data_IF_457115543600
#
_entry.id   IF_457115543600
#
_cell.length_a   1.000
_cell.length_b   1.000
_cell.length_c   1.000
_cell.angle_alpha   90.00
_cell.angle_beta   90.00
_cell.angle_gamma   90.00
#
_symmetry.space_group_name_H-M   'P 1'
#
loop_
_entity.id
_entity.type
_entity.pdbx_description
1 polymer ?
#
# COMPACT_ATOMS: atom_id res chain seq x y z
N UNK A 1 15.73 3.23 -7.76
CA UNK A 1 17.06 3.27 -6.89
C UNK A 1 18.27 2.74 -7.11
N UNK A 2 19.30 3.38 -6.53
CA UNK A 2 20.65 3.03 -6.38
C UNK A 2 20.79 1.69 -5.23
N UNK A 3 21.27 0.07 -6.04
CA UNK A 3 21.29 -0.86 -5.11
C UNK A 3 22.68 -0.61 -4.27
N UNK A 4 22.93 -1.53 -3.26
CA UNK A 4 23.77 -1.77 -2.23
C UNK A 4 24.35 -2.88 -2.11
N UNK A 5 25.58 -3.41 -1.97
CA UNK A 5 25.82 -4.14 -2.21
C UNK A 5 25.32 -5.71 -0.48
N UNK A 6 25.07 -6.86 -0.35
CA UNK A 6 24.87 -7.56 0.49
C UNK A 6 25.63 -7.39 1.72
N UNK A 7 27.04 -7.01 1.90
CA UNK A 7 27.77 -7.05 2.92
C UNK A 7 28.18 -5.38 3.47
N UNK A 8 27.78 -4.16 2.33
CA UNK A 8 26.97 -2.82 3.19
C UNK A 8 25.89 -2.99 3.51
N UNK A 9 24.81 -3.87 3.27
CA UNK A 9 23.45 -3.76 4.46
C UNK A 9 23.60 -4.43 5.03
N UNK A 10 23.94 -5.62 5.42
CA UNK A 10 24.65 -6.11 6.87
C UNK A 10 25.34 -5.29 7.66
N UNK A 11 26.25 -4.47 7.32
CA UNK A 11 27.44 -3.98 7.92
C UNK A 11 26.71 -2.55 8.14
N UNK A 12 25.64 -1.85 7.84
CA UNK A 12 24.53 -1.24 8.44
C UNK A 12 23.25 -1.58 8.90
N UNK A 13 22.79 -2.43 9.33
CA UNK A 13 22.06 -3.33 9.92
C UNK A 13 22.34 -3.80 11.06
N UNK A 14 24.02 -4.28 11.25
CA UNK A 14 24.59 -4.30 12.87
C UNK A 14 25.11 -3.23 13.48
N UNK A 15 24.50 -1.76 12.64
CA UNK A 15 25.04 -0.81 13.62
C UNK A 15 23.43 -0.42 14.47
N UNK A 16 22.07 -0.97 13.68
CA UNK A 16 20.93 -0.72 14.66
C UNK A 16 20.81 -0.98 16.10
N UNK A 17 21.44 -2.20 16.72
CA UNK A 17 21.33 -2.14 17.68
C UNK A 17 22.36 -0.96 18.84
N UNK A 18 23.26 -0.69 18.39
CA UNK A 18 23.83 0.49 19.20
C UNK A 18 22.92 1.66 18.56
N UNK A 19 22.55 2.14 18.03
CA UNK A 19 22.76 3.88 16.89
C UNK A 19 20.54 3.53 16.67
N UNK A 20 20.05 2.71 16.84
CA UNK A 20 18.75 2.87 16.69
C UNK A 20 18.53 3.06 15.21
N UNK A 21 16.88 2.25 14.68
CA UNK A 21 16.96 1.99 13.28
C UNK A 21 16.87 3.90 12.38
N UNK A 22 16.40 4.80 13.24
CA UNK A 22 16.41 6.11 12.71
C UNK A 22 17.85 6.61 12.42
N UNK A 23 18.29 6.47 12.93
CA UNK A 23 20.18 7.05 13.00
C UNK A 23 20.63 6.25 12.01
N UNK A 24 20.38 4.83 11.75
CA UNK A 24 20.88 4.21 10.68
C UNK A 24 20.14 4.81 9.47
N UNK A 25 19.13 4.56 9.03
CA UNK A 25 18.20 5.22 7.67
C UNK A 25 18.22 6.65 7.40
N UNK A 26 18.73 7.75 8.21
CA UNK A 26 19.62 9.08 7.99
C UNK A 26 20.93 8.63 6.98
N UNK A 27 21.78 7.54 7.39
CA UNK A 27 22.56 7.21 6.67
C UNK A 27 22.42 6.36 5.60
N UNK A 28 21.44 6.46 4.70
CA UNK A 28 21.53 5.95 3.67
C UNK A 28 20.14 6.84 2.97
N UNK A 29 20.51 7.48 1.39
CA UNK A 29 20.22 8.28 0.63
C UNK A 29 18.97 7.83 0.19
N UNK A 30 18.90 6.49 -0.15
CA UNK A 30 17.62 6.06 -0.56
C UNK A 30 16.38 6.04 0.23
N UNK A 31 16.59 6.12 1.75
CA UNK A 31 15.01 6.56 2.55
C UNK A 31 14.65 7.97 2.61
N UNK A 32 15.86 8.74 2.24
CA UNK A 32 15.79 10.23 2.02
C UNK A 32 14.94 10.98 0.92
N UNK A 33 14.44 10.23 0.18
CA UNK A 33 13.99 10.37 -1.22
C UNK A 33 12.86 9.47 -1.87
N UNK A 34 11.93 9.74 -2.39
CA UNK A 34 11.13 9.04 -3.28
C UNK A 34 11.97 9.15 -4.95
N UNK A 35 11.68 7.69 -5.45
CA UNK A 35 11.83 7.78 -6.80
C UNK A 35 10.84 8.16 -7.73
N UNK A 36 11.26 9.16 -8.62
CA UNK A 36 9.96 9.93 -9.71
C UNK A 36 10.10 9.75 -11.21
N UNK A 37 9.24 8.80 -11.69
CA UNK A 37 9.14 8.98 -13.32
C UNK A 37 7.86 8.66 -13.97
N UNK A 38 7.96 9.98 -14.54
CA UNK A 38 6.96 10.19 -15.46
C UNK A 38 6.96 9.81 -16.65
N UNK A 39 6.50 8.78 -16.98
CA UNK A 39 7.08 7.58 -18.11
C UNK A 39 6.29 7.61 -19.45
N UNK A 40 4.60 8.55 -19.08
CA UNK A 40 3.96 8.68 -20.16
C UNK A 40 3.00 10.54 -19.95
N UNK A 41 2.89 10.32 -21.23
CA UNK A 41 2.24 12.16 -21.00
C UNK A 41 0.84 12.02 -20.62
N UNK A 42 0.78 13.29 -20.24
CA UNK A 42 -0.63 13.72 -19.58
C UNK A 42 -1.76 13.13 -20.69
N UNK A 43 -2.97 12.64 -19.82
CA UNK A 43 -3.83 12.28 -20.84
C UNK A 43 -4.43 13.92 -21.30
N UNK A 44 -4.83 13.70 -22.76
CA UNK A 44 -5.41 14.99 -23.17
C UNK A 44 -6.88 15.53 -23.30
N UNK A 45 -7.98 14.41 -22.31
CA UNK A 45 -9.06 14.96 -21.94
C UNK A 45 -8.62 15.14 -20.44
N UNK A 46 -9.16 15.65 -19.44
CA UNK A 46 -9.60 15.16 -18.04
C UNK A 46 -10.94 15.02 -17.63
N UNK A 47 -11.57 13.99 -17.16
CA UNK A 47 -12.21 12.66 -17.04
C UNK A 47 -13.12 13.88 -15.94
N UNK A 48 -14.32 13.49 -15.88
CA UNK A 48 -15.01 13.91 -14.85
C UNK A 48 -14.88 13.67 -13.27
N UNK A 49 -14.71 12.58 -13.15
CA UNK A 49 -14.01 11.28 -12.59
C UNK A 49 -12.88 10.89 -12.51
N UNK A 50 -12.30 10.46 -11.54
CA UNK A 50 -11.10 9.63 -11.19
C UNK A 50 -11.06 8.57 -10.60
N UNK A 51 -10.92 7.48 -11.32
CA UNK A 51 -10.79 5.65 -10.54
C UNK A 51 -9.50 5.76 -9.58
N UNK A 52 -9.55 5.60 -8.55
CA UNK A 52 -8.70 5.25 -7.61
C UNK A 52 -8.37 3.94 -7.10
N UNK A 53 -7.62 3.62 -7.31
CA UNK A 53 -7.45 1.64 -6.77
C UNK A 53 -6.58 1.83 -5.33
N UNK A 54 -6.57 0.45 -4.44
CA UNK A 54 -5.57 0.66 -3.05
C UNK A 54 -5.64 -1.55 -3.39
N UNK A 55 -4.40 -1.62 -3.98
CA UNK A 55 -3.92 -2.55 -3.70
C UNK A 55 -2.75 -3.14 -3.34
N UNK A 56 -2.18 -4.03 -1.77
CA UNK A 56 -1.03 -4.55 -1.37
C UNK A 56 -0.82 -5.30 -2.26
N UNK A 57 0.15 -5.59 -3.03
CA UNK A 57 0.48 -6.75 -4.01
C UNK A 57 1.35 -8.02 -3.44
N UNK A 58 1.80 -8.42 -2.09
CA UNK A 58 2.48 -9.09 -1.64
C UNK A 58 4.14 -8.93 -2.32
N UNK A 59 4.95 -8.45 -2.06
CA UNK A 59 5.83 -8.02 -2.87
C UNK A 59 6.25 -7.91 -4.27
N UNK A 60 5.15 -8.60 -4.91
CA UNK A 60 5.16 -8.81 -6.44
C UNK A 60 5.59 -9.80 -6.70
N UNK A 61 5.50 -11.17 -6.23
CA UNK A 61 5.92 -12.02 -6.45
C UNK A 61 5.02 -12.71 -7.76
N UNK A 62 4.18 -12.66 -7.60
CA UNK A 62 3.65 -12.68 -8.70
C UNK A 62 3.01 -11.45 -9.83
N UNK A 63 4.24 -11.20 -10.15
CA UNK A 63 4.10 -10.16 -11.57
C UNK A 63 3.56 -9.88 -12.05
N UNK A 64 3.88 -11.01 -13.11
CA UNK A 64 3.16 -11.20 -14.12
C UNK A 64 1.59 -11.59 -14.93
N UNK A 65 1.11 -12.22 -13.37
CA UNK A 65 -0.26 -12.31 -12.98
C UNK A 65 -1.40 -10.91 -12.67
N UNK A 66 -0.10 -10.61 -11.52
CA UNK A 66 -0.77 -8.89 -11.53
C UNK A 66 -1.02 -7.73 -12.10
N UNK A 67 0.04 -7.96 -13.23
CA UNK A 67 0.04 -6.87 -14.44
C UNK A 67 -1.26 -7.64 -15.50
N UNK A 68 -1.86 -8.43 -15.74
CA UNK A 68 -2.61 -9.19 -15.98
C UNK A 68 -4.01 -8.62 -15.64
N UNK A 69 -3.71 -9.26 -14.29
CA UNK A 69 -5.25 -8.53 -13.34
C UNK A 69 -5.63 -7.30 -13.64
N UNK A 70 -4.55 -6.21 -13.40
CA UNK A 70 -4.44 -4.33 -13.54
C UNK A 70 -5.30 -4.08 -15.22
N UNK A 71 -4.70 -4.88 -16.08
CA UNK A 71 -4.97 -5.23 -17.15
C UNK A 71 -6.00 -5.41 -17.66
N UNK A 72 -6.55 -6.63 -17.31
CA UNK A 72 -7.99 -7.01 -17.89
C UNK A 72 -9.10 -7.54 -16.84
N UNK A 73 -8.87 -7.26 -15.78
CA UNK A 73 -10.42 -6.81 -14.73
C UNK A 73 -11.17 -6.02 -15.29
N UNK A 74 -12.40 -6.13 -15.54
CA UNK A 74 -13.50 -5.36 -15.83
C UNK A 74 -13.63 -3.92 -14.87
N UNK A 75 -13.33 -4.27 -13.65
CA UNK A 75 -13.94 -3.34 -12.46
C UNK A 75 -12.45 -2.61 -12.28
N UNK A 76 -11.35 -2.83 -12.83
CA UNK A 76 -10.10 -2.38 -13.56
C UNK A 76 -10.46 -1.48 -14.13
N UNK A 77 -11.18 -1.04 -14.99
CA UNK A 77 -10.63 -0.44 -16.85
C UNK A 77 -10.90 1.18 -16.32
N UNK A 78 -9.91 1.90 -16.77
CA UNK A 78 -10.08 2.84 -16.72
C UNK A 78 -9.49 4.03 -15.74
N UNK A 79 -8.63 2.67 -15.09
CA UNK A 79 -7.86 3.33 -13.74
C UNK A 79 -6.84 4.48 -13.54
N UNK A 80 -7.15 5.70 -12.74
CA UNK A 80 -6.35 6.54 -13.20
C UNK A 80 -5.43 6.51 -11.89
N UNK A 81 -5.48 6.26 -10.89
CA UNK A 81 -4.30 6.24 -9.73
C UNK A 81 -4.44 4.52 -8.82
N UNK A 82 -3.31 4.71 -8.98
CA UNK A 82 -3.05 3.48 -8.00
C UNK A 82 -2.13 3.17 -6.68
N UNK A 83 -2.87 3.32 -5.14
CA UNK A 83 -1.71 3.28 -4.10
C UNK A 83 -1.47 1.66 -3.56
N UNK A 84 -0.75 1.68 -4.58
CA UNK A 84 0.10 0.01 -4.19
C UNK A 84 0.87 -0.30 -3.04
N UNK A 85 1.08 -1.32 -1.86
CA UNK A 85 2.11 -1.78 -0.88
C UNK A 85 2.66 -2.67 -1.26
N UNK A 86 3.60 -3.25 -0.45
CA UNK A 86 4.41 -4.08 -0.92
C UNK A 86 5.23 -4.19 -1.87
N UNK A 87 6.08 -3.50 -2.65
CA UNK A 87 6.53 -3.48 -4.11
C UNK A 87 7.84 -4.08 -3.89
N UNK A 88 8.37 -5.21 -4.18
CA UNK A 88 10.27 -5.30 -4.09
C UNK A 88 10.80 -4.55 -4.99
N UNK A 89 11.93 -3.96 -5.32
CA UNK A 89 13.04 -3.62 -5.96
C UNK A 89 14.28 -4.27 -5.85
N UNK A 90 14.71 -5.55 -6.93
CA UNK A 90 15.78 -6.48 -6.72
C UNK A 90 15.93 -7.72 -5.22
N UNK A 91 14.68 -7.82 -5.34
CA UNK A 91 14.71 -9.34 -4.15
C UNK A 91 14.40 -10.32 -4.65
N UNK A 92 15.40 -11.30 -4.56
CA UNK A 92 15.25 -12.56 -5.10
C UNK A 92 13.49 -13.27 -5.48
N UNK A 93 13.11 -13.02 -3.84
CA UNK A 93 11.44 -13.54 -3.99
C UNK A 93 10.56 -13.14 -5.03
N UNK A 94 10.82 -11.63 -5.87
CA UNK A 94 10.20 -11.51 -7.09
C UNK A 94 10.93 -11.44 -8.12
N UNK A 95 11.64 -11.99 -8.27
CA UNK A 95 12.70 -12.09 -9.73
C UNK A 95 14.18 -11.17 -9.77
N UNK A 96 14.12 -10.48 -8.65
CA UNK A 96 15.16 -9.37 -8.55
C UNK A 96 14.89 -8.48 -9.43
N UNK A 97 13.65 -8.19 -9.60
CA UNK A 97 12.89 -6.68 -10.15
C UNK A 97 12.52 -5.75 -9.76
N UNK A 98 12.24 -4.50 -10.62
CA UNK A 98 11.68 -3.99 -10.15
C UNK A 98 10.24 -3.86 -10.28
N UNK A 99 9.35 -4.19 -9.52
CA UNK A 99 8.08 -4.67 -9.39
C UNK A 99 7.50 -3.60 -10.02
N UNK A 100 7.77 -1.95 -9.34
CA UNK A 100 7.09 -1.15 -9.70
C UNK A 100 7.28 -0.41 -11.02
N UNK A 101 8.54 -0.47 -11.46
CA UNK A 101 9.11 0.02 -12.79
C UNK A 101 8.02 -1.19 -14.08
N UNK A 102 7.81 -2.11 -13.96
CA UNK A 102 7.86 -3.06 -14.56
C UNK A 102 6.17 -3.36 -14.79
N UNK A 103 5.38 -2.92 -13.44
CA UNK A 103 3.67 -2.15 -13.50
C UNK A 103 3.66 -1.20 -14.40
N UNK A 104 4.43 0.02 -14.21
CA UNK A 104 4.11 1.25 -14.52
C UNK A 104 4.05 1.14 -16.28
N UNK A 105 5.38 0.24 -16.60
CA UNK A 105 5.19 0.15 -18.12
C UNK A 105 4.51 -0.67 -19.15
N UNK A 106 3.89 -1.61 -17.93
CA UNK A 106 3.44 -2.43 -18.81
C UNK A 106 1.57 -2.11 -18.72
N UNK A 107 0.89 -1.19 -17.57
CA UNK A 107 -0.34 -0.81 -17.76
C UNK A 107 -0.40 0.75 -18.15
N UNK A 108 1.21 1.48 -18.83
CA UNK A 108 1.15 2.74 -19.10
C UNK A 108 1.17 4.05 -18.09
N UNK A 109 1.53 3.91 -17.31
CA UNK A 109 1.66 4.78 -16.00
C UNK A 109 2.60 5.38 -15.77
N UNK A 110 2.57 6.66 -14.67
CA UNK A 110 3.94 7.35 -14.35
C UNK A 110 3.67 6.49 -12.65
N UNK A 111 5.01 7.02 -12.11
CA UNK A 111 4.99 6.26 -10.76
C UNK A 111 6.25 7.18 -9.69
N UNK A 112 5.75 6.85 -8.82
CA UNK A 112 6.52 7.35 -7.41
C UNK A 112 6.80 6.35 -6.50
N UNK A 113 8.28 5.58 -6.19
CA UNK A 113 8.81 4.92 -5.08
C UNK A 113 9.07 5.59 -4.00
N UNK A 114 8.83 4.96 -2.52
CA UNK A 114 9.13 5.42 -1.65
C UNK A 114 9.69 3.80 -0.66
N UNK A 115 11.18 3.49 -0.61
CA UNK A 115 11.75 2.37 0.33
C UNK A 115 10.73 2.73 1.90
N UNK A 116 10.54 1.48 2.08
CA UNK A 116 10.08 1.36 3.37
C UNK A 116 11.34 0.66 4.16
N UNK A 117 11.84 -0.50 3.52
CA UNK A 117 12.45 -1.24 4.01
C UNK A 117 14.10 -1.98 3.31
N UNK A 118 15.11 -2.51 3.76
CA UNK A 118 16.12 -3.06 3.36
C UNK A 118 16.03 -4.46 4.09
N UNK A 119 16.12 -5.54 3.31
CA UNK A 119 16.19 -6.73 3.05
C UNK A 119 18.00 -7.12 4.00
N UNK A 120 17.87 -8.22 4.92
CA UNK A 120 18.97 -8.43 5.28
C UNK A 120 19.18 -9.81 5.49
N UNK A 121 18.08 -10.88 5.19
CA UNK A 121 18.37 -12.14 5.42
C UNK A 121 19.09 -12.90 3.90
N UNK A 122 18.83 -12.25 3.02
CA UNK A 122 19.15 -13.30 1.25
C UNK A 122 19.97 -12.81 1.19
N UNK A 123 21.17 -13.22 0.67
CA UNK A 123 22.62 -12.76 0.28
C UNK A 123 22.04 -12.42 -1.59
N UNK A 124 21.27 -13.37 -2.05
CA UNK A 124 20.77 -13.82 -3.21
C UNK A 124 20.39 -12.42 -4.01
N UNK A 125 19.32 -11.31 -2.96
CA UNK A 125 18.84 -10.19 -3.22
C UNK A 125 20.06 -9.27 -4.00
N UNK A 126 19.48 -8.61 -4.99
CA UNK A 126 20.34 -8.12 -6.02
C UNK A 126 20.87 -6.15 -4.97
N UNK A 127 19.25 -6.23 -4.77
CA UNK A 127 18.72 -4.41 -3.78
C UNK A 127 18.80 -4.75 -2.57
N UNK A 128 17.64 -6.23 -2.55
CA UNK A 128 16.75 -6.22 -1.50
C UNK A 128 15.84 -5.05 -0.97
N UNK A 129 15.56 -3.81 -1.61
CA UNK A 129 14.62 -3.47 -1.34
C UNK A 129 13.29 -3.65 -1.44
N UNK A 130 12.21 -3.07 -0.46
CA UNK A 130 11.27 -3.60 -0.24
C UNK A 130 10.09 -1.88 0.21
N UNK A 131 9.09 -1.86 -0.38
CA UNK A 131 8.50 -0.62 -0.74
C UNK A 131 7.42 -0.63 -1.26
N UNK A 132 6.54 0.92 -1.34
CA UNK A 132 5.45 1.47 -1.55
C UNK A 132 5.43 2.27 -3.32
N UNK A 133 4.26 2.13 -3.22
CA UNK A 133 4.37 2.99 -4.81
C UNK A 133 2.68 3.62 -5.32
N UNK A 134 3.17 5.01 -5.87
CA UNK A 134 2.06 5.48 -6.23
C UNK A 134 1.87 5.50 -7.88
N UNK A 135 1.47 4.58 -8.62
CA UNK A 135 0.66 4.84 -9.82
C UNK A 135 -0.21 5.62 -10.17
N UNK A 136 0.40 6.19 -11.62
CA UNK A 136 -0.72 7.36 -11.80
C UNK A 136 -0.84 7.29 -13.48
N UNK A 137 -2.34 7.64 -14.02
CA UNK A 137 -2.07 8.19 -15.48
C UNK A 137 -1.71 9.85 -15.82
N UNK A 138 -1.37 10.64 -14.71
CA UNK A 138 -1.04 11.55 -14.80
C UNK A 138 0.03 12.45 -13.84
N UNK A 139 0.78 13.33 -14.79
CA UNK A 139 2.07 13.64 -14.15
C UNK A 139 2.36 13.89 -12.78
N UNK A 140 3.26 13.51 -12.22
CA UNK A 140 3.75 13.81 -10.45
C UNK A 140 4.91 15.35 -10.54
N UNK A 141 4.50 15.96 -10.20
CA UNK A 141 4.44 17.05 -9.88
C UNK A 141 6.06 16.91 -8.70
N UNK A 142 5.85 16.40 -7.53
CA UNK A 142 6.86 15.83 -6.79
C UNK A 142 6.29 14.49 -6.15
N UNK A 143 7.04 14.28 -5.43
CA UNK A 143 6.90 12.78 -4.61
C UNK A 143 7.71 13.39 -3.14
N UNK A 144 7.24 13.01 -1.76
CA UNK A 144 8.00 12.85 -0.34
C UNK A 144 7.97 12.14 0.19
N UNK A 145 8.86 10.92 0.49
CA UNK A 145 8.76 9.95 1.75
C UNK A 145 8.51 10.45 2.89
N UNK A 146 7.88 10.13 3.51
CA UNK A 146 6.92 10.29 4.70
C UNK A 146 7.57 9.25 6.06
N UNK A 147 8.74 9.25 6.77
CA UNK A 147 9.09 8.28 7.97
C UNK A 147 7.89 8.79 9.13
N UNK A 148 7.45 7.15 9.20
CA UNK A 148 6.56 6.93 10.32
C UNK A 148 6.85 6.93 11.58
N UNK A 149 6.49 7.35 12.76
CA UNK A 149 6.91 6.51 13.83
C UNK A 149 7.19 5.69 14.09
N UNK A 150 8.65 5.01 14.42
CA UNK A 150 8.34 3.52 14.98
C UNK A 150 7.71 3.09 16.01
N UNK A 151 6.76 1.94 15.70
CA UNK A 151 5.95 0.97 16.20
C UNK A 151 6.69 -0.28 16.83
N UNK A 152 7.24 -1.16 15.95
CA UNK A 152 7.97 -2.29 16.08
C UNK A 152 9.75 -2.12 15.11
N UNK A 153 10.48 -2.55 16.19
CA UNK A 153 11.76 -2.54 15.12
C UNK A 153 12.07 -3.88 14.45
N UNK A 154 12.23 -3.75 13.05
CA UNK A 154 11.89 -5.19 12.52
C UNK A 154 13.55 -5.93 12.21
N UNK A 155 14.14 -5.29 12.58
CA UNK A 155 15.87 -5.75 12.58
C UNK A 155 15.88 -6.91 13.43
N UNK A 156 14.72 -6.99 14.85
CA UNK A 156 15.05 -8.02 15.81
C UNK A 156 13.84 -8.57 15.07
N UNK A 157 13.06 -8.48 14.33
CA UNK A 157 12.17 -9.78 13.82
C UNK A 157 12.94 -10.99 13.03
N UNK A 158 12.10 -12.34 12.51
CA UNK A 158 12.80 -13.25 12.53
C UNK A 158 13.19 -13.00 10.69
N UNK A 159 12.00 -12.03 9.91
CA UNK A 159 12.66 -11.49 8.82
C UNK A 159 13.24 -9.61 9.32
N UNK A 160 14.62 -9.82 8.97
CA UNK A 160 15.48 -8.63 9.63
C UNK A 160 15.37 -7.92 8.86
N UNK A 161 15.16 -6.77 8.86
CA UNK A 161 15.10 -5.53 7.89
C UNK A 161 15.41 -4.00 9.00
N UNK A 162 16.15 -3.26 7.65
CA UNK A 162 16.56 -2.07 8.07
C UNK A 162 15.48 -1.38 7.67
N UNK A 163 15.12 -0.57 8.12
CA UNK A 163 13.78 0.51 7.98
C UNK A 163 12.80 0.24 8.57
N UNK A 164 11.65 1.55 8.45
CA UNK A 164 10.10 1.61 9.09
C UNK A 164 9.17 1.55 8.39
N UNK A 165 8.02 2.33 8.52
CA UNK A 165 7.18 2.61 8.15
C UNK A 165 7.15 3.79 6.90
N UNK A 166 7.07 3.73 6.33
CA UNK A 166 6.86 4.82 4.96
C UNK A 166 5.73 5.23 4.12
N UNK A 167 5.11 6.34 4.49
CA UNK A 167 3.84 7.48 3.46
C UNK A 167 4.70 7.91 2.28
N UNK A 168 3.61 7.86 2.00
CA UNK A 168 4.35 8.45 -0.25
C UNK A 168 2.80 9.36 -0.17
N UNK A 169 4.15 11.06 0.22
CA UNK A 169 2.91 12.33 -0.30
C UNK A 169 3.09 12.48 -1.96
N UNK A 170 2.28 12.44 -2.51
CA UNK A 170 2.46 12.91 -4.02
C UNK A 170 2.20 14.05 -4.42
N UNK A 171 2.27 15.39 -5.45
CA UNK A 171 1.46 16.29 -5.65
C UNK A 171 1.13 15.52 -7.14
N UNK A 172 0.21 15.92 -7.94
CA UNK A 172 0.06 15.67 -9.29
C UNK A 172 -1.20 16.69 -10.21
N UNK A 173 -0.85 16.38 -11.24
CA UNK A 173 -1.39 17.25 -12.74
C UNK A 173 -2.19 16.75 -13.01
N UNK A 174 -3.55 16.95 -12.67
CA UNK A 174 -4.36 16.44 -13.34
C UNK A 174 -5.26 17.67 -14.24
N UNK A 175 -4.59 17.69 -15.69
CA UNK A 175 -5.17 18.73 -16.45
C UNK A 175 -4.91 20.62 -15.76
N UNK A 176 -3.88 20.88 -14.90
CA UNK A 176 -3.38 21.98 -14.59
C UNK A 176 -3.99 22.15 -13.03
N UNK A 177 -5.05 21.09 -12.30
CA UNK A 177 -5.36 21.32 -11.60
C UNK A 177 -4.60 20.39 -10.34
N UNK A 178 -4.41 20.68 -9.17
CA UNK A 178 -3.19 20.55 -8.02
C UNK A 178 -4.01 18.81 -7.55
N UNK A 179 -3.49 18.03 -7.28
CA UNK A 179 -3.69 16.79 -6.35
C UNK A 179 -3.31 15.95 -5.59
N UNK A 180 -3.60 16.17 -4.44
CA UNK A 180 -2.74 15.21 -3.81
C UNK A 180 -3.32 13.66 -3.47
N UNK A 181 -1.97 12.82 -3.65
CA UNK A 181 -2.40 11.47 -3.71
C UNK A 181 -1.53 10.84 -2.51
N UNK A 182 -1.95 9.95 -1.50
CA UNK A 182 -1.22 9.88 -0.65
C UNK A 182 -1.28 8.17 -0.15
N UNK A 183 -0.14 7.66 -0.51
CA UNK A 183 0.35 6.08 -0.03
C UNK A 183 0.62 5.91 0.96
N UNK A 184 -0.46 4.80 1.97
CA UNK A 184 -0.19 4.52 3.38
C UNK A 184 0.71 3.14 3.15
N UNK A 185 0.85 2.78 4.19
CA UNK A 185 1.30 1.18 4.65
C UNK A 185 1.73 1.23 6.29
N UNK A 186 0.68 1.31 7.07
CA UNK A 186 0.61 1.18 8.65
C UNK A 186 1.68 0.07 9.38
N UNK A 187 1.55 0.10 10.17
CA UNK A 187 2.46 -1.13 10.84
C UNK A 187 1.49 -2.41 11.81
N UNK A 188 1.45 -3.12 11.39
CA UNK A 188 0.93 -4.39 11.32
C UNK A 188 1.02 -5.14 13.28
N UNK A 189 2.39 -4.55 13.44
CA UNK A 189 2.94 -5.20 14.83
C UNK A 189 2.64 -3.69 15.84
N UNK A 190 1.72 -3.53 16.11
CA UNK A 190 1.09 -2.25 16.65
C UNK A 190 -0.47 -2.17 17.39
N UNK A 191 -0.37 -1.54 17.90
CA UNK A 191 -2.36 -1.29 18.45
C UNK A 191 -3.01 -0.42 17.40
N UNK A 192 -4.38 0.33 17.61
CA UNK A 192 -4.81 1.26 16.84
C UNK A 192 -4.43 2.57 17.49
N UNK A 193 -3.97 2.78 18.60
CA UNK A 193 -3.31 4.16 18.81
C UNK A 193 -1.77 4.62 18.23
N UNK A 194 -1.06 3.33 18.06
CA UNK A 194 0.50 3.56 17.07
C UNK A 194 -0.02 4.07 15.86
N UNK A 195 -0.73 2.99 15.05
CA UNK A 195 -1.09 3.34 13.69
C UNK A 195 -1.99 4.82 13.80
N UNK A 196 -2.91 5.04 14.55
CA UNK A 196 -3.00 6.60 15.17
C UNK A 196 -1.96 7.73 14.97
N UNK A 197 -0.93 7.29 15.77
CA UNK A 197 0.41 8.40 15.61
C UNK A 197 0.59 8.21 14.24
N UNK A 198 0.94 7.41 13.82
CA UNK A 198 1.74 6.77 12.02
C UNK A 198 0.57 8.07 11.45
N UNK A 199 -0.41 7.94 11.28
CA UNK A 199 -1.51 8.56 10.71
C UNK A 199 -1.63 10.32 10.85
N UNK A 200 -1.29 10.53 11.95
CA UNK A 200 -0.79 11.96 12.66
C UNK A 200 0.38 12.76 12.20
N UNK A 201 1.36 11.57 11.56
CA UNK A 201 2.60 12.06 10.62
C UNK A 201 1.92 12.57 9.50
N UNK A 202 1.27 11.66 8.73
CA UNK A 202 0.72 11.96 7.44
C UNK A 202 -0.39 12.86 7.44
N UNK A 203 -1.19 13.40 8.40
CA UNK A 203 -2.21 14.34 8.25
C UNK A 203 -0.98 16.01 8.14
N UNK A 204 -0.37 15.82 9.11
CA UNK A 204 0.50 16.70 9.08
C UNK A 204 1.66 17.34 8.19
N UNK A 205 2.16 16.25 7.41
CA UNK A 205 2.97 16.41 6.43
C UNK A 205 1.89 16.92 4.92
N UNK A 206 0.40 16.49 4.82
CA UNK A 206 -0.65 16.87 3.95
C UNK A 206 -0.81 18.36 4.13
N UNK A 207 -0.54 18.79 5.44
CA UNK A 207 -1.00 20.11 5.94
C UNK A 207 0.18 20.81 5.65
N UNK A 208 1.30 20.83 5.62
CA UNK A 208 2.41 21.15 5.47
C UNK A 208 2.87 21.53 3.21
N UNK A 209 1.98 20.69 2.79
CA UNK A 209 2.36 20.11 1.48
C UNK A 209 1.17 20.95 1.03
N UNK A 210 -0.10 20.92 1.33
CA UNK A 210 -1.42 21.31 0.21
C UNK A 210 -2.23 22.18 0.91
N UNK A 211 -2.74 23.28 0.12
CA UNK A 211 -3.38 24.43 0.96
C UNK A 211 -4.49 23.59 1.09
N UNK A 212 -5.46 24.20 1.66
CA UNK A 212 -6.93 23.65 2.25
C UNK A 212 -7.82 22.87 1.35
N UNK A 213 -7.87 23.97 0.32
CA UNK A 213 -8.38 23.69 -0.98
C UNK A 213 -8.31 22.68 -1.54
N UNK A 214 -7.19 21.97 -1.88
CA UNK A 214 -6.85 21.11 -2.62
C UNK A 214 -6.82 19.58 -2.03
N UNK A 215 -7.87 18.77 -3.12
CA UNK A 215 -8.45 17.80 -2.72
C UNK A 215 -7.00 16.55 -2.80
N UNK A 216 -7.65 15.86 -1.70
CA UNK A 216 -6.63 15.04 -1.69
C UNK A 216 -7.40 13.78 -1.02
N UNK A 217 -6.47 12.60 -1.67
CA UNK A 217 -6.70 10.86 -1.61
C UNK A 217 -5.88 10.66 -1.17
N UNK A 218 -5.90 9.54 0.23
CA UNK A 218 -5.03 8.47 1.22
C UNK A 218 -5.42 7.66 0.88
N UNK A 219 -4.75 6.68 0.24
CA UNK A 219 -5.04 4.93 0.24
C UNK A 219 -4.10 4.26 0.30
N UNK A 220 -4.24 3.36 0.95
CA UNK A 220 -3.38 1.93 1.67
C UNK A 220 -3.85 0.96 2.09
N UNK A 221 -2.91 -0.34 2.77
CA UNK A 221 -3.21 -0.90 3.93
C UNK A 221 -2.81 -0.37 5.09
N UNK A 222 -4.04 -0.07 5.77
CA UNK A 222 -3.88 0.60 7.26
C UNK A 222 -3.43 -0.26 8.35
N UNK A 223 -3.59 -1.59 8.16
CA UNK A 223 -3.48 -2.74 9.00
C UNK A 223 -4.53 -2.62 10.08
N UNK A 224 -5.79 -2.22 9.98
CA UNK A 224 -6.56 -1.78 10.78
C UNK A 224 -6.91 -3.42 11.47
N UNK A 225 -6.77 -3.91 12.72
CA UNK A 225 -6.94 -5.38 13.29
C UNK A 225 -6.92 -5.23 14.80
N UNK A 226 -6.84 -4.52 15.40
CA UNK A 226 -6.14 -4.41 16.30
C UNK A 226 -5.27 -4.91 17.45
N UNK A 227 -5.28 -6.17 17.12
CA UNK A 227 -3.97 -7.29 17.44
C UNK A 227 -2.43 -7.16 16.37
N UNK A 228 -1.55 -7.46 17.41
CA UNK A 228 -0.24 -7.63 16.85
C UNK A 228 -0.86 -9.14 15.94
N UNK A 229 -0.32 -8.68 14.78
CA UNK A 229 0.18 -9.77 13.91
C UNK A 229 0.52 -10.75 14.28
N UNK A 230 1.17 -11.38 14.83
CA UNK A 230 1.30 -12.83 15.93
C UNK A 230 0.40 -13.07 16.77
N UNK A 231 -0.74 -12.23 17.46
CA UNK A 231 -2.01 -12.48 18.11
C UNK A 231 -2.50 -14.02 17.68
N UNK A 232 -2.33 -14.75 17.51
CA UNK A 232 -2.70 -16.11 17.08
C UNK A 232 -4.18 -16.41 17.84
N UNK A 233 -3.78 -16.05 19.39
CA UNK A 233 -4.56 -16.82 20.50
C UNK A 233 -5.99 -15.74 20.32
N UNK A 234 -5.62 -14.21 19.85
CA UNK A 234 -6.72 -13.25 19.99
C UNK A 234 -7.88 -13.42 18.45
N UNK A 235 -6.97 -13.23 17.99
CA UNK A 235 -7.28 -14.22 16.04
C UNK A 235 -8.19 -15.00 15.91
N UNK A 236 -8.14 -16.60 17.11
CA UNK A 236 -8.98 -17.91 16.91
C UNK A 236 -9.97 -17.24 17.71
N UNK A 237 -9.90 -16.18 18.65
CA UNK A 237 -11.36 -16.07 19.95
C UNK A 237 -12.04 -15.17 19.05
N UNK A 238 -11.55 -14.66 17.65
CA UNK A 238 -12.40 -13.79 17.30
C UNK A 238 -12.89 -14.56 16.24
N UNK A 239 -12.34 -15.39 15.62
CA UNK A 239 -12.60 -15.63 14.39
C UNK A 239 -13.80 -17.13 14.83
N UNK A 240 -13.97 -17.84 15.73
CA UNK A 240 -14.79 -18.49 16.62
C UNK A 240 -15.85 -17.90 17.15
N UNK A 241 -16.74 -16.78 17.42
CA UNK A 241 -17.23 -15.87 17.34
C UNK A 241 -17.65 -14.82 16.04
N UNK A 242 -18.74 -15.50 15.08
CA UNK A 242 -19.15 -15.02 14.50
C UNK A 242 -19.89 -13.94 14.49
N UNK A 243 -20.77 -13.39 15.45
CA UNK A 243 -21.43 -12.23 16.02
C UNK A 243 -20.18 -11.43 16.18
N UNK A 244 -19.28 -11.65 16.90
CA UNK A 244 -18.08 -10.16 16.90
C UNK A 244 -17.49 -10.36 16.06
N UNK A 245 -16.95 -11.11 15.04
CA UNK A 245 -16.54 -10.76 13.92
C UNK A 245 -16.97 -10.19 13.06
N UNK A 246 -18.55 -10.50 12.87
CA UNK A 246 -18.95 -9.71 12.17
C UNK A 246 -19.71 -8.18 12.62
N UNK A 247 -19.20 -8.09 13.88
CA UNK A 247 -19.17 -6.76 14.40
C UNK A 247 -17.87 -5.97 13.99
N UNK A 248 -16.86 -6.87 14.33
CA UNK A 248 -15.55 -6.57 14.36
C UNK A 248 -15.31 -5.84 12.62
N UNK A 249 -15.87 -6.42 11.77
CA UNK A 249 -15.45 -5.77 10.71
C UNK A 249 -16.79 -5.18 9.89
N UNK A 250 -17.86 -5.02 10.75
CA UNK A 250 -18.99 -3.98 10.24
C UNK A 250 -17.78 -2.26 10.74
N UNK A 251 -17.97 -2.37 12.01
CA UNK A 251 -17.36 -1.03 13.02
C UNK A 251 -15.92 -1.13 13.13
N UNK A 252 -14.74 -0.94 12.88
CA UNK A 252 -13.36 -1.08 12.45
C UNK A 252 -13.61 0.48 13.28
N UNK A 253 -13.89 1.41 12.99
CA UNK A 253 -13.88 2.83 13.89
C UNK A 253 -13.80 2.91 15.32
N UNK A 254 -14.41 1.40 15.73
CA UNK A 254 -14.81 1.18 17.22
C UNK A 254 -13.33 0.80 18.39
N UNK A 255 -12.38 0.03 17.17
CA UNK A 255 -11.39 0.72 17.86
C UNK A 255 -9.76 0.34 17.21
N UNK A 256 -10.05 0.76 15.41
CA UNK A 256 -9.26 1.68 15.31
C UNK A 256 -8.78 3.41 15.30
N UNK A 257 -8.37 3.77 16.18
CA UNK A 257 -8.51 5.69 15.97
C UNK A 257 -7.80 5.84 14.65
N UNK A 258 -7.11 5.93 13.94
CA UNK A 258 -6.87 5.93 12.84
C UNK A 258 -7.61 6.72 11.69
N UNK A 259 -9.40 5.77 11.89
CA UNK A 259 -10.13 5.96 11.00
C UNK A 259 -11.32 6.76 11.84
N UNK A 260 -11.83 7.26 12.90
CA UNK A 260 -12.31 8.60 13.48
C UNK A 260 -11.31 9.87 13.16
N UNK A 261 -9.72 9.56 13.61
CA UNK A 261 -8.68 10.77 13.22
C UNK A 261 -9.31 11.72 11.35
N UNK A 262 -9.12 10.20 10.86
CA UNK A 262 -9.61 10.48 9.55
C UNK A 262 -10.61 12.08 9.32
N UNK A 263 -11.53 11.63 9.82
CA UNK A 263 -12.53 12.60 10.04
C UNK A 263 -12.37 14.36 10.96
N UNK A 264 -11.87 14.21 11.77
CA UNK A 264 -11.48 14.96 12.60
C UNK A 264 -10.13 15.88 11.62
N UNK A 265 -9.18 15.57 10.88
CA UNK A 265 -8.60 15.90 9.51
C UNK A 265 -9.35 16.28 8.36
N UNK A 266 -10.90 16.04 8.38
CA UNK A 266 -12.03 16.59 7.24
C UNK A 266 -11.42 15.54 6.05
N UNK A 267 -11.00 14.10 6.34
CA UNK A 267 -11.32 12.95 5.27
C UNK A 267 -12.38 11.76 5.78
N UNK A 268 -13.46 12.06 4.30
CA UNK A 268 -14.29 10.85 4.72
C UNK A 268 -13.54 9.72 4.25
N UNK A 269 -13.84 8.33 5.06
CA UNK A 269 -13.54 7.17 4.78
C UNK A 269 -14.84 6.08 4.22
N UNK A 270 -15.71 6.42 5.40
CA UNK A 270 -16.98 5.67 5.26
C UNK A 270 -17.80 5.99 3.26
N UNK A 271 -16.92 6.73 2.88
CA UNK A 271 -17.63 7.10 1.51
C UNK A 271 -17.20 6.51 0.56
N UNK A 272 -15.62 6.65 1.04
CA UNK A 272 -14.68 5.83 -0.39
C UNK A 272 -14.30 4.62 0.01
N UNK A 273 -14.57 4.00 0.87
CA UNK A 273 -14.65 2.42 1.20
C UNK A 273 -15.56 2.06 1.59
N UNK A 274 -15.77 0.15 0.71
CA UNK A 274 -16.92 -0.77 1.65
C UNK A 274 -16.42 -1.11 3.03
N UNK A 275 -17.29 -1.66 3.60
CA UNK A 275 -16.64 -2.83 4.58
C UNK A 275 -16.39 -3.96 4.56
N UNK A 276 -16.46 -4.19 3.31
CA UNK A 276 -16.00 -5.74 2.84
C UNK A 276 -14.22 -6.32 3.51
N UNK A 277 -14.18 -7.21 3.73
CA UNK A 277 -12.79 -7.98 4.21
C UNK A 277 -12.24 -7.17 2.92
N UNK A 278 -10.76 -7.29 3.26
CA UNK A 278 -9.87 -6.95 1.79
C UNK A 278 -8.45 -7.93 2.20
N UNK A 279 -8.24 -8.37 3.43
CA UNK A 279 -6.89 -9.60 3.73
C UNK A 279 -7.50 -10.74 4.31
N UNK A 280 -7.33 -12.07 3.57
CA UNK A 280 -7.01 -13.08 4.19
C UNK A 280 -6.02 -13.45 5.35
N UNK A 281 -6.52 -13.50 6.07
CA UNK A 281 -5.78 -14.63 7.58
C UNK A 281 -5.53 -15.89 7.14
N UNK A 282 -4.77 -16.76 6.95
CA UNK A 282 -5.03 -18.44 6.85
C UNK A 282 -5.07 -18.63 8.96
N UNK A 283 -6.54 -19.35 9.17
CA UNK A 283 -6.19 -20.24 10.39
C UNK A 283 -5.53 -21.15 10.80
N UNK A 284 -5.34 -21.37 12.32
CA UNK A 284 -4.14 -23.31 12.36
C UNK A 284 -5.51 -24.00 11.96
N UNK A 285 -6.53 -24.15 12.15
CA UNK A 285 -7.73 -24.89 11.63
C UNK A 285 -8.27 -24.89 9.85
N UNK A 286 -7.33 -24.54 9.10
CA UNK A 286 -7.66 -24.57 7.63
C UNK A 286 -8.37 -23.61 7.39
N UNK A 287 -9.52 -22.96 7.83
CA UNK A 287 -10.01 -21.95 7.83
C UNK A 287 -9.64 -20.22 7.33
N UNK A 288 -10.10 -19.70 6.53
CA UNK A 288 -9.32 -18.11 6.03
C UNK A 288 -10.89 -17.48 6.84
N UNK A 289 -10.02 -16.28 7.24
CA UNK A 289 -10.35 -15.01 8.09
C UNK A 289 -10.59 -13.98 7.19
N UNK A 290 -11.11 -13.14 6.68
CA UNK A 290 -11.24 -11.90 5.94
C UNK A 290 -10.97 -10.69 7.12
N UNK A 291 -10.00 -10.07 6.98
CA UNK A 291 -9.92 -8.66 7.62
C UNK A 291 -10.35 -7.09 6.52
N UNK A 292 -10.91 -6.46 7.13
CA UNK A 292 -10.63 -5.02 7.05
C UNK A 292 -9.40 -4.30 6.68
N UNK A 293 -8.49 -4.11 5.99
CA UNK A 293 -7.50 -3.59 6.06
C UNK A 293 -6.71 -2.29 5.08
N UNK A 294 -7.04 -2.66 3.95
CA UNK A 294 -7.26 -1.74 3.13
C UNK A 294 -8.44 -0.52 2.43
N UNK A 295 -8.02 0.46 3.01
CA UNK A 295 -8.83 1.72 2.83
C UNK A 295 -8.64 3.12 1.74
N UNK A 296 -9.51 3.60 1.06
CA UNK A 296 -9.73 5.21 0.86
C UNK A 296 -10.36 5.97 1.81
N UNK A 297 -9.50 6.88 1.81
CA UNK A 297 -10.19 8.03 2.16
C UNK A 297 -9.54 9.33 1.67
N UNK A 298 -10.78 10.65 1.24
CA UNK A 298 -10.72 11.63 0.42
C UNK A 298 -11.10 13.08 1.40
N UNK A 299 -10.51 13.96 1.02
CA UNK A 299 -11.49 15.29 1.26
C UNK A 299 -11.38 15.78 -0.17
N UNK A 300 -12.23 16.99 -0.55
CA UNK A 300 -12.00 17.70 -1.56
C UNK A 300 -12.75 17.09 -2.85
N UNK A 301 -13.12 15.80 -2.58
CA UNK A 301 -13.66 14.87 -3.58
C UNK A 301 -15.15 14.33 -3.03
N UNK A 302 -16.42 13.60 -4.21
CA UNK A 302 -17.35 13.01 -3.49
C UNK A 302 -17.09 11.67 -4.25
N UNK A 303 -17.33 10.61 -3.71
CA UNK A 303 -17.77 9.26 -4.04
C UNK A 303 -18.57 8.78 -5.29
N UNK A 304 -18.65 8.06 -5.95
CA UNK A 304 -19.55 8.06 -6.94
C UNK A 304 -20.08 6.26 -7.00
N UNK A 305 -19.26 5.96 -6.55
CA UNK A 305 -19.10 4.42 -6.76
C UNK A 305 -17.89 3.78 -6.52
N UNK A 306 -17.85 2.65 -5.45
CA UNK A 306 -16.72 2.00 -5.20
C UNK A 306 -17.13 0.44 -4.64
N UNK A 307 -16.26 -0.26 -4.59
CA UNK A 307 -16.01 -2.08 -4.30
C UNK A 307 -14.64 -2.40 -3.70
N UNK A 308 -14.65 -3.66 -3.82
CA UNK A 308 -13.69 -4.32 -3.36
C UNK A 308 -13.83 -5.48 -4.50
N UNK A 309 -12.24 -5.87 -5.53
CA UNK A 309 -12.33 -6.81 -5.89
C UNK A 309 -11.32 -8.24 -5.61
N UNK A 310 -11.93 -9.41 -5.71
CA UNK A 310 -11.58 -10.44 -5.13
C UNK A 310 -10.05 -10.85 -6.19
N UNK A 311 -8.58 -11.12 -5.69
CA UNK A 311 -7.31 -11.73 -6.15
C UNK A 311 -7.82 -12.61 -6.29
N UNK A 312 -8.66 -14.11 -5.89
CA UNK A 312 -8.58 -15.22 -5.31
C UNK A 312 -8.46 -15.70 -7.30
N UNK A 313 -7.88 -16.53 -7.83
CA UNK A 313 -7.81 -17.08 -9.29
C UNK A 313 -9.08 -17.57 -9.76
N UNK A 314 -9.58 -17.99 -8.53
CA UNK A 314 -10.92 -18.83 -9.36
C UNK A 314 -12.30 -17.71 -9.38
N UNK A 315 -11.65 -16.52 -9.26
CA UNK A 315 -12.54 -15.40 -9.41
C UNK A 315 -12.37 -14.42 -11.05
N UNK A 316 -11.26 -14.81 -11.27
CA UNK A 316 -10.31 -13.81 -12.38
C UNK A 316 -11.48 -14.88 -13.64
N UNK A 317 -12.47 -15.49 -13.94
CA UNK A 317 -12.67 -15.80 -14.91
C UNK A 317 -12.78 -15.27 -16.81
N UNK A 318 -12.97 -13.55 -16.49
CA UNK A 318 -12.15 -12.86 -17.41
C UNK A 318 -10.97 -13.29 -18.07
N UNK A 319 -9.75 -13.98 -17.26
CA UNK A 319 -8.52 -13.76 -17.67
C UNK A 319 -8.70 -14.46 -19.32
N UNK A 320 -7.81 -13.50 -20.25
CA UNK A 320 -7.92 -14.75 -21.41
C UNK A 320 -6.84 -15.47 -21.16
N UNK A 321 -7.07 -16.87 -21.99
CA UNK A 321 -6.57 -18.07 -21.83
C UNK A 321 -5.19 -18.32 -22.69
N UNK A 322 -4.41 -17.25 -22.78
CA UNK A 322 -3.14 -17.16 -22.91
C UNK A 322 -2.27 -16.24 -22.20
N UNK A 323 -3.28 -15.71 -21.33
CA UNK A 323 -2.59 -15.00 -20.36
C UNK A 323 -1.95 -15.51 -19.06
N UNK A 324 -0.89 -14.62 -18.53
CA UNK A 324 0.11 -15.14 -17.27
C UNK A 324 -0.83 -15.66 -16.35
N UNK A 325 -1.89 -14.70 -15.81
CA UNK A 325 -3.09 -15.22 -15.10
C UNK A 325 -3.74 -16.06 -15.40
N UNK A 326 -4.35 -16.57 -16.41
CA UNK A 326 -5.28 -17.83 -16.97
C UNK A 326 -4.20 -18.94 -16.73
N UNK A 327 -2.92 -19.07 -16.77
CA UNK A 327 -1.64 -19.76 -16.78
C UNK A 327 -1.63 -20.17 -14.87
N UNK A 328 -1.47 -19.60 -14.41
CA UNK A 328 -1.47 -19.55 -13.08
C UNK A 328 -2.00 -20.73 -12.42
N UNK A 329 -1.16 -21.49 -11.34
CA UNK A 329 -1.92 -22.85 -10.62
C UNK A 329 -2.21 -21.99 -9.10
N UNK A 330 -1.54 -21.33 -8.72
CA UNK A 330 -1.63 -20.90 -7.61
C UNK A 330 -2.93 -20.35 -7.16
N UNK A 331 -3.05 -19.97 -5.47
CA UNK A 331 -4.43 -19.77 -5.43
C UNK A 331 -5.33 -18.22 -5.46
N UNK A 332 -3.99 -17.56 -5.29
CA UNK A 332 -4.41 -15.72 -5.10
C UNK A 332 -2.66 -15.39 -5.79
N UNK A 333 -3.53 -13.95 -6.16
CA UNK A 333 -2.03 -13.16 -6.45
C UNK A 333 -1.33 -12.71 -5.76
N UNK A 334 -2.79 -12.14 -4.40
CA UNK A 334 -1.97 -11.02 -3.43
C UNK A 334 -2.68 -11.91 -2.13
N UNK A 335 -2.38 -12.01 -1.13
CA UNK A 335 -3.19 -12.24 0.46
C UNK A 335 -4.06 -11.43 0.53
N UNK A 336 -4.23 -10.01 -0.15
CA UNK A 336 -5.03 -9.13 -0.30
C UNK A 336 -5.80 -8.87 -1.80
N UNK A 337 -7.15 -8.24 -1.16
CA UNK A 337 -8.19 -7.81 -2.47
C UNK A 337 -8.12 -6.65 -2.60
N UNK A 338 -8.02 -6.35 -3.72
CA UNK A 338 -7.77 -4.71 -4.56
C UNK A 338 -9.13 -4.43 -4.03
N UNK A 339 -9.27 -2.67 -3.47
CA UNK A 339 -10.49 -1.42 -2.92
C UNK A 339 -9.93 -0.89 -4.39
N UNK A 340 -11.36 -0.24 -4.85
CA UNK A 340 -11.67 0.90 -5.81
C UNK A 340 -12.68 1.97 -5.37
N UNK A 341 -12.51 3.08 -5.78
CA UNK A 341 -13.69 4.07 -5.94
C UNK A 341 -13.43 5.18 -7.12
N UNK A 342 -14.47 5.19 -7.17
CA UNK A 342 -14.97 6.26 -8.27
C UNK A 342 -15.36 7.89 -7.96
N UNK A 343 -14.13 8.73 -8.02
CA UNK A 343 -14.48 10.01 -7.16
C UNK A 343 -14.95 10.92 -8.02
N UNK A 344 -15.68 12.05 -7.81
CA UNK A 344 -15.57 13.56 -8.38
C UNK A 344 -14.94 15.02 -7.84
N UNK A 345 -14.18 15.61 -8.36
CA UNK A 345 -14.16 16.58 -7.34
C UNK A 345 -15.31 17.37 -7.08
N UNK A 346 -15.52 17.85 -5.77
CA UNK A 346 -16.24 18.98 -5.17
C UNK A 346 -15.95 20.56 -6.15
#
# INVERSE_FOLDING_TARGET
MQGMSYEKRIALGNQVPTLGQFQVIKQIPQYQTCEVHNLVPAPKNVPETLKHVVFNIERGVTLHETIDFLKMCPDLKDIDIIYANELDDGAERSGNQNVAMEIAKAIGMNYAYGLEFIELVNPNDEKGFHGNALFSRWPIRWAKAVHLPEQYNWYFDRQKRIGARVGIVCSLDVGGREVGAVVVHLENRTDGAGRAAQMDAIYQEIQRSFAPDVPVMIGGDLNTNTFDGNDIPGFTKLFNDPKRLAEHMAKVENYERALPQAEEHGFSYHEFSSTEGTRRKPMPNGACMLLKLDWLMARGMTCQERGTISTETKDCTWAQPDSALAKFTGKELSDHNACWAICKFQ
#
